data_IF_476594704345
#
_entry.id   IF_476594704345
#
_cell.length_a   1.000
_cell.length_b   1.000
_cell.length_c   1.000
_cell.angle_alpha   90.00
_cell.angle_beta   90.00
_cell.angle_gamma   90.00
#
_symmetry.space_group_name_H-M   'P 1'
#
loop_
_entity.id
_entity.type
_entity.pdbx_description
1 polymer ?
#
# COMPACT_ATOMS: atom_id res chain seq x y z
N UNK A 1 6.41 -11.66 -1.16
CA UNK A 1 7.33 -12.25 -2.11
C UNK A 1 6.69 -13.26 -1.96
N UNK A 2 6.40 -13.82 -2.93
CA UNK A 2 6.27 -15.19 -3.80
C UNK A 2 7.16 -15.90 -4.01
N UNK A 3 7.40 -17.21 -4.42
CA UNK A 3 8.32 -18.12 -4.96
C UNK A 3 7.90 -19.04 -6.28
N UNK A 4 6.84 -19.53 -5.81
CA UNK A 4 5.93 -20.27 -6.99
C UNK A 4 6.10 -19.76 -8.04
N UNK A 5 6.55 -20.13 -9.57
CA UNK A 5 6.22 -19.33 -10.61
C UNK A 5 5.38 -20.20 -11.90
N UNK A 6 4.62 -19.85 -13.06
CA UNK A 6 4.34 -20.43 -13.96
C UNK A 6 5.50 -21.25 -14.31
N UNK A 7 6.44 -21.12 -14.81
CA UNK A 7 7.26 -21.78 -15.59
C UNK A 7 8.86 -21.14 -14.76
N UNK A 8 9.71 -20.18 -15.73
CA UNK A 8 11.40 -20.23 -14.71
C UNK A 8 10.85 -19.08 -14.33
N UNK A 9 10.18 -18.04 -14.15
CA UNK A 9 9.86 -16.69 -13.17
C UNK A 9 10.66 -15.72 -13.14
N UNK A 10 11.80 -15.29 -13.85
CA UNK A 10 12.70 -15.07 -13.53
C UNK A 10 12.58 -13.40 -13.11
N UNK A 11 11.96 -12.72 -13.34
CA UNK A 11 11.31 -11.60 -13.43
C UNK A 11 10.06 -12.49 -12.22
N UNK A 12 8.91 -12.56 -12.26
CA UNK A 12 8.15 -12.70 -11.66
C UNK A 12 8.07 -14.39 -11.43
N UNK A 13 8.19 -14.51 -9.63
CA UNK A 13 8.74 -13.70 -8.51
C UNK A 13 10.22 -13.71 -8.47
N UNK A 14 11.59 -14.62 -8.94
CA UNK A 14 12.40 -14.79 -8.50
C UNK A 14 13.40 -13.42 -8.98
N UNK A 15 13.09 -12.26 -9.41
CA UNK A 15 13.82 -10.98 -9.15
C UNK A 15 13.63 -10.57 -8.01
N UNK A 16 12.22 -10.90 -7.32
CA UNK A 16 11.99 -9.91 -5.92
C UNK A 16 12.52 -11.00 -5.15
N UNK A 17 12.34 -12.57 -4.78
CA UNK A 17 13.11 -13.55 -4.54
C UNK A 17 14.36 -13.03 -4.26
N UNK A 18 15.09 -12.82 -5.21
CA UNK A 18 16.41 -12.88 -5.15
C UNK A 18 16.65 -11.77 -4.36
N UNK A 19 16.22 -10.30 -4.56
CA UNK A 19 16.39 -9.34 -3.39
C UNK A 19 16.15 -10.00 -2.14
N UNK A 20 14.92 -10.24 -1.57
CA UNK A 20 14.29 -10.80 -0.40
C UNK A 20 15.67 -11.59 0.11
N UNK A 21 16.48 -12.66 -0.32
CA UNK A 21 17.23 -13.57 0.17
C UNK A 21 18.62 -12.61 0.31
N UNK A 22 18.95 -11.53 -0.24
CA UNK A 22 20.06 -10.67 -0.27
C UNK A 22 19.78 -9.96 0.81
N UNK A 23 18.53 -9.28 1.16
CA UNK A 23 18.33 -8.92 2.10
C UNK A 23 18.28 -9.58 3.35
N UNK A 24 18.14 -10.53 3.40
CA UNK A 24 18.48 -11.55 4.50
C UNK A 24 19.32 -12.17 4.86
N UNK A 25 20.46 -11.68 4.10
CA UNK A 25 21.92 -12.18 4.26
C UNK A 25 22.57 -10.98 4.51
N UNK A 26 21.72 -9.27 4.46
CA UNK A 26 22.28 -8.50 4.63
C UNK A 26 22.01 -8.12 6.23
N UNK A 27 21.30 -8.13 6.57
CA UNK A 27 20.13 -8.23 7.84
C UNK A 27 20.69 -9.01 8.95
N UNK A 28 20.99 -10.40 8.71
CA UNK A 28 21.73 -11.66 8.88
C UNK A 28 23.46 -10.91 9.18
N UNK A 29 24.29 -10.35 7.99
CA UNK A 29 25.29 -9.93 8.79
C UNK A 29 25.52 -8.75 9.49
N UNK A 30 24.60 -7.63 9.52
CA UNK A 30 24.36 -6.82 10.82
C UNK A 30 24.06 -7.47 12.10
N UNK A 31 23.53 -8.40 12.39
CA UNK A 31 23.09 -9.18 13.89
C UNK A 31 24.39 -9.49 13.96
N UNK A 32 25.01 -10.27 13.20
CA UNK A 32 26.27 -11.02 13.48
C UNK A 32 27.69 -9.69 14.16
N UNK A 33 27.19 -8.18 13.53
CA UNK A 33 27.79 -7.31 14.05
C UNK A 33 27.22 -6.63 14.90
N UNK A 34 26.12 -7.23 15.71
CA UNK A 34 26.07 -6.43 17.15
C UNK A 34 24.61 -5.41 16.86
N UNK A 35 24.81 -5.70 15.73
CA UNK A 35 22.72 -4.95 15.64
C UNK A 35 21.50 -5.61 15.91
N UNK A 36 20.87 -5.38 16.94
CA UNK A 36 19.68 -6.13 17.28
C UNK A 36 18.63 -4.69 16.68
N UNK A 37 17.56 -5.52 16.08
CA UNK A 37 16.33 -4.70 15.70
C UNK A 37 15.20 -4.08 17.09
N UNK A 38 14.33 -3.32 17.45
CA UNK A 38 13.97 -2.85 18.24
C UNK A 38 12.64 -3.65 18.38
N UNK A 39 12.45 -3.99 17.14
CA UNK A 39 11.39 -4.91 16.68
C UNK A 39 11.46 -6.02 15.79
N UNK A 40 10.36 -7.07 15.59
CA UNK A 40 10.70 -8.54 14.74
C UNK A 40 11.04 -8.39 13.25
N UNK A 41 11.83 -8.48 12.56
CA UNK A 41 11.74 -8.49 11.19
C UNK A 41 11.56 -10.55 10.43
N UNK A 42 10.03 -9.97 10.14
CA UNK A 42 10.09 -11.57 9.36
C UNK A 42 10.05 -11.37 7.84
N UNK A 43 10.78 -12.35 6.96
CA UNK A 43 11.09 -12.57 6.11
C UNK A 43 10.44 -13.69 5.44
N UNK A 44 9.17 -13.55 4.89
CA UNK A 44 8.33 -14.44 4.01
C UNK A 44 8.39 -14.73 2.91
N UNK A 45 8.33 -16.10 2.47
CA UNK A 45 8.51 -16.31 0.78
C UNK A 45 6.90 -17.29 0.40
N UNK A 46 6.22 -16.82 0.10
CA UNK A 46 4.66 -17.33 -0.56
C UNK A 46 5.64 -18.42 -1.41
N UNK A 47 4.07 -19.44 -1.18
CA UNK A 47 3.66 -20.41 -2.64
C UNK A 47 2.40 -20.01 -3.09
N UNK A 48 2.27 -20.85 -3.48
CA UNK A 48 0.78 -20.74 -4.71
C UNK A 48 0.49 -19.56 -4.71
N UNK A 49 0.84 -18.31 -4.51
CA UNK A 49 0.99 -16.83 -5.40
C UNK A 49 -0.18 -16.79 -6.57
N UNK A 50 0.55 -17.60 -7.98
CA UNK A 50 -0.32 -17.41 -8.99
C UNK A 50 -1.10 -18.10 -9.51
N UNK A 51 -1.80 -19.15 -8.50
CA UNK A 51 -2.94 -19.49 -8.09
C UNK A 51 -4.01 -18.95 -7.35
N UNK A 52 -3.85 -17.81 -6.91
CA UNK A 52 -4.47 -17.04 -6.44
C UNK A 52 -3.87 -16.88 -5.30
N UNK A 53 -2.75 -16.06 -4.67
CA UNK A 53 -2.63 -15.90 -3.47
C UNK A 53 -2.53 -16.86 -2.59
N UNK A 54 -2.14 -18.17 -2.48
CA UNK A 54 -3.31 -18.84 -1.57
C UNK A 54 -2.01 -19.05 -0.68
N UNK A 55 -1.12 -19.04 -0.84
CA UNK A 55 0.05 -19.14 0.21
C UNK A 55 -0.04 -18.04 1.22
N UNK A 56 -0.28 -16.72 0.82
CA UNK A 56 -0.12 -16.06 1.76
C UNK A 56 -1.66 -15.54 2.17
N UNK A 57 -2.71 -16.00 1.57
CA UNK A 57 -3.80 -16.32 2.39
C UNK A 57 -4.15 -16.53 3.57
N UNK A 58 -3.82 -17.94 2.94
CA UNK A 58 -4.15 -18.94 3.94
C UNK A 58 -3.34 -18.61 5.23
N UNK A 59 -2.05 -18.09 5.20
CA UNK A 59 -1.22 -17.71 6.42
C UNK A 59 -1.93 -16.32 6.84
N UNK A 60 -1.97 -16.09 6.51
CA UNK A 60 -2.74 -14.60 7.17
C UNK A 60 -4.46 -14.82 7.65
N UNK A 61 -4.84 -15.82 7.34
CA UNK A 61 -6.48 -16.54 7.88
C UNK A 61 -6.05 -17.14 9.06
N UNK A 62 -5.28 -18.12 9.01
CA UNK A 62 -5.13 -19.24 10.23
C UNK A 62 -3.94 -18.67 11.32
N UNK A 63 -3.35 -17.20 11.04
CA UNK A 63 -2.36 -16.26 12.13
C UNK A 63 -3.53 -14.98 12.04
N UNK A 64 -4.91 -14.99 11.92
CA UNK A 64 -5.48 -13.72 11.79
C UNK A 64 -5.23 -12.70 13.21
N UNK A 65 -5.72 -13.67 14.08
CA UNK A 65 -5.19 -13.17 15.39
C UNK A 65 -4.05 -12.64 16.12
N UNK A 66 -3.02 -13.76 15.41
CA UNK A 66 -2.03 -12.67 15.93
C UNK A 66 -1.35 -11.29 15.23
N UNK A 67 -1.52 -12.31 13.90
CA UNK A 67 -1.18 -10.52 12.78
C UNK A 67 -2.30 -9.32 13.27
N UNK A 68 -3.04 -9.67 13.62
CA UNK A 68 -3.94 -8.35 14.10
C UNK A 68 -3.11 -7.80 15.32
N UNK A 69 -2.71 -8.23 16.63
CA UNK A 69 -2.36 -8.00 17.51
C UNK A 69 -0.85 -7.62 17.35
N UNK A 70 -0.03 -7.91 16.55
CA UNK A 70 1.22 -7.78 16.54
C UNK A 70 2.02 -7.13 15.11
N UNK A 71 1.42 -7.66 13.91
CA UNK A 71 2.03 -6.83 12.70
C UNK A 71 2.10 -5.46 12.57
N UNK A 72 3.02 -4.98 12.50
CA UNK A 72 3.01 -3.64 12.34
C UNK A 72 2.81 -3.05 10.57
N UNK A 73 3.47 -3.79 9.87
CA UNK A 73 3.66 -3.90 8.44
C UNK A 73 4.02 -5.12 7.69
N UNK A 74 3.30 -5.07 6.52
CA UNK A 74 3.95 -5.76 5.27
C UNK A 74 4.46 -5.21 4.39
N UNK A 75 5.46 -5.44 4.14
CA UNK A 75 6.17 -5.16 2.77
C UNK A 75 6.62 -5.70 1.64
N UNK A 76 5.87 -5.37 0.54
CA UNK A 76 5.88 -6.24 -1.00
C UNK A 76 6.98 -6.19 -2.04
N UNK A 77 7.84 -6.72 -2.11
CA UNK A 77 7.89 -6.82 -3.60
C UNK A 77 8.06 -8.08 -4.32
N UNK A 78 6.89 -7.97 -5.82
CA UNK A 78 6.98 -9.33 -6.29
C UNK A 78 8.22 -9.28 -7.36
N UNK A 79 8.04 -8.40 -7.83
CA UNK A 79 8.84 -8.25 -9.65
C UNK A 79 9.66 -6.85 -9.21
N UNK A 80 10.91 -6.95 -9.67
CA UNK A 80 11.63 -5.80 -9.90
C UNK A 80 12.18 -6.08 -11.58
N UNK A 81 12.24 -4.18 -12.05
CA UNK A 81 12.69 -4.66 -13.59
C UNK A 81 12.48 -3.06 -14.04
N UNK A 82 13.88 -3.20 -15.38
CA UNK A 82 13.48 -1.44 -15.49
C UNK A 82 13.51 -0.15 -14.67
N UNK A 83 13.69 1.00 -15.68
CA UNK A 83 14.01 2.02 -14.80
C UNK A 83 12.93 2.72 -14.04
N UNK A 84 11.85 2.72 -13.99
CA UNK A 84 10.67 3.36 -13.39
C UNK A 84 10.38 2.98 -12.18
N UNK A 85 10.86 4.14 -11.10
CA UNK A 85 10.58 3.83 -9.67
C UNK A 85 9.04 3.69 -9.71
N UNK A 86 8.33 2.52 -8.76
CA UNK A 86 7.12 2.53 -8.48
C UNK A 86 6.77 2.11 -6.91
N UNK A 87 5.87 2.85 -6.43
CA UNK A 87 5.08 2.20 -5.12
C UNK A 87 3.32 2.19 -5.38
N UNK A 88 3.01 1.72 -4.17
CA UNK A 88 1.52 1.51 -3.96
C UNK A 88 1.79 0.84 -2.28
N UNK A 89 0.36 1.41 -1.93
CA UNK A 89 0.86 1.21 -0.23
C UNK A 89 -1.11 1.77 -0.07
N UNK A 90 -0.81 1.61 1.68
CA UNK A 90 -1.75 2.72 2.39
C UNK A 90 -1.15 3.61 2.63
N UNK A 91 -2.29 4.87 2.39
CA UNK A 91 -1.54 6.44 2.62
C UNK A 91 -1.04 6.64 4.02
N UNK A 92 -1.23 5.68 4.77
CA UNK A 92 -0.20 6.07 5.86
C UNK A 92 1.45 5.81 6.14
N UNK A 93 1.78 4.69 5.05
CA UNK A 93 3.40 4.49 4.92
C UNK A 93 3.84 5.58 3.88
N UNK A 94 2.76 5.94 3.31
CA UNK A 94 3.73 7.12 1.96
C UNK A 94 4.71 7.76 2.56
N UNK A 95 4.83 9.19 3.48
CA UNK A 95 6.00 9.55 3.61
C UNK A 95 7.50 9.07 4.09
N UNK A 96 6.63 7.28 4.58
CA UNK A 96 7.90 6.81 5.16
C UNK A 96 8.98 6.46 3.52
N UNK A 97 8.28 5.80 2.55
CA UNK A 97 8.54 5.59 1.29
C UNK A 97 9.50 6.61 0.69
N UNK A 98 8.36 7.87 0.48
CA UNK A 98 9.36 9.10 0.03
C UNK A 98 11.00 9.34 0.70
N UNK A 99 10.58 9.47 2.34
CA UNK A 99 11.92 9.64 2.95
C UNK A 99 12.81 8.39 2.45
N UNK A 100 12.67 7.18 2.47
CA UNK A 100 13.63 6.21 2.25
C UNK A 100 13.83 5.97 1.15
N UNK A 101 13.13 6.52 -0.22
CA UNK A 101 13.62 6.54 -1.66
C UNK A 101 14.31 7.83 -1.76
N UNK A 102 14.39 9.15 -0.58
CA UNK A 102 15.60 10.41 -0.60
C UNK A 102 16.96 9.99 0.12
N UNK A 103 16.69 8.70 0.99
CA UNK A 103 17.69 8.57 1.40
C UNK A 103 19.01 7.36 0.54
N UNK A 104 18.64 6.96 -0.61
CA UNK A 104 19.18 6.19 -1.57
C UNK A 104 19.60 7.43 -3.13
N UNK A 105 20.89 6.25 -3.25
CA UNK A 105 20.58 7.03 -5.10
C UNK A 105 19.67 6.88 -6.01
N UNK A 106 19.90 7.96 -6.77
CA UNK A 106 18.77 7.51 -7.84
C UNK A 106 19.51 6.11 -8.84
N UNK A 107 18.53 5.40 -9.58
CA UNK A 107 18.93 4.34 -10.10
C UNK A 107 19.28 4.44 -11.79
N UNK A 108 20.83 4.55 -12.00
CA UNK A 108 21.60 4.26 -12.83
C UNK A 108 21.28 2.77 -14.22
N UNK A 109 19.84 2.91 -14.39
CA UNK A 109 19.91 1.51 -15.34
C UNK A 109 20.22 2.00 -16.46
N UNK A 110 20.72 0.95 -17.30
CA UNK A 110 21.15 0.80 -18.26
C UNK A 110 22.20 1.73 -18.74
N UNK A 111 22.98 2.25 -17.93
CA UNK A 111 23.92 3.62 -17.73
C UNK A 111 23.88 4.66 -17.99
N UNK A 112 22.72 4.96 -17.88
CA UNK A 112 22.10 6.17 -18.16
C UNK A 112 22.37 7.49 -17.38
N UNK A 113 23.00 8.69 -17.79
CA UNK A 113 23.42 9.59 -16.70
C UNK A 113 21.66 9.93 -16.15
N UNK A 114 21.77 9.88 -14.98
CA UNK A 114 20.95 10.33 -14.13
C UNK A 114 20.71 11.90 -13.51
N UNK A 115 20.30 12.70 -13.99
CA UNK A 115 20.37 13.97 -13.18
C UNK A 115 20.09 14.43 -11.99
N UNK A 116 19.43 13.41 -11.32
CA UNK A 116 18.79 13.09 -9.98
C UNK A 116 19.61 12.88 -9.30
N UNK A 117 20.03 13.08 -7.84
CA UNK A 117 20.59 12.80 -7.20
C UNK A 117 20.06 11.54 -6.18
N UNK A 118 18.70 11.00 -5.84
CA UNK A 118 18.25 10.60 -5.09
C UNK A 118 16.90 9.56 -5.86
N UNK A 119 16.44 8.63 -5.64
CA UNK A 119 15.26 7.83 -6.07
C UNK A 119 14.60 8.80 -6.09
N UNK A 120 14.28 9.00 -4.87
CA UNK A 120 12.88 10.37 -4.64
C UNK A 120 12.64 11.31 -5.81
N UNK A 121 13.70 12.25 -6.17
CA UNK A 121 13.99 13.13 -7.12
C UNK A 121 13.44 12.42 -8.54
N UNK A 122 14.20 11.32 -9.38
CA UNK A 122 14.01 10.29 -9.94
C UNK A 122 12.47 10.37 -10.16
N UNK A 123 11.95 9.68 -9.13
CA UNK A 123 10.98 9.01 -9.16
C UNK A 123 9.07 10.49 -9.38
N UNK A 124 9.69 11.37 -8.63
CA UNK A 124 8.78 12.28 -8.81
C UNK A 124 9.22 13.11 -10.50
N UNK A 125 10.54 13.16 -10.93
CA UNK A 125 10.68 13.46 -12.23
C UNK A 125 9.54 12.57 -13.13
N UNK A 126 9.96 11.54 -12.94
CA UNK A 126 9.36 10.29 -14.18
C UNK A 126 7.62 10.17 -13.60
N UNK A 127 7.24 10.39 -12.22
CA UNK A 127 5.60 10.86 -12.35
C UNK A 127 5.39 12.11 -13.14
N UNK A 128 5.88 12.70 -13.05
CA UNK A 128 5.49 14.54 -13.92
C UNK A 128 5.78 14.08 -15.29
N UNK A 129 6.64 13.18 -15.67
CA UNK A 129 6.76 12.77 -17.36
C UNK A 129 5.48 11.93 -17.31
N UNK A 130 5.09 11.24 -17.08
CA UNK A 130 3.92 10.41 -17.20
C UNK A 130 2.62 10.86 -16.68
N UNK A 131 2.38 12.08 -15.69
CA UNK A 131 1.19 12.73 -16.04
C UNK A 131 0.94 13.41 -17.25
N UNK A 132 1.94 14.32 -17.60
CA UNK A 132 2.30 14.94 -19.04
C UNK A 132 1.58 14.25 -20.19
N UNK A 133 2.18 12.78 -20.46
CA UNK A 133 1.84 12.14 -21.32
C UNK A 133 0.65 11.83 -21.32
N UNK A 134 -0.18 11.26 -20.19
CA UNK A 134 -1.53 10.85 -20.15
C UNK A 134 -2.55 11.44 -19.94
N UNK A 135 -2.33 12.72 -19.90
CA UNK A 135 -3.49 13.87 -18.88
C UNK A 135 -4.25 13.10 -18.13
N UNK A 136 -3.34 12.75 -17.26
CA UNK A 136 -4.08 12.01 -15.45
C UNK A 136 -3.51 12.73 -14.49
N UNK A 137 -4.82 12.97 -13.21
CA UNK A 137 -4.10 13.90 -12.52
C UNK A 137 -3.99 12.96 -11.29
N UNK A 138 -3.98 11.61 -10.96
CA UNK A 138 -3.00 10.51 -10.73
C UNK A 138 -3.88 10.03 -9.47
N UNK A 139 -3.37 9.38 -8.50
CA UNK A 139 -3.87 8.57 -7.73
C UNK A 139 -3.00 8.54 -5.78
N UNK A 140 -3.49 8.49 -5.27
CA UNK A 140 -4.42 9.18 -4.30
C UNK A 140 -3.77 10.85 -3.38
N UNK A 141 -4.20 11.72 -2.98
CA UNK A 141 -3.29 12.87 -2.23
C UNK A 141 -2.25 13.79 -3.10
N UNK A 142 -2.02 15.00 -2.51
CA UNK A 142 -1.71 16.13 -3.23
C UNK A 142 -0.47 15.78 -4.15
N UNK A 143 0.53 15.02 -3.60
CA UNK A 143 1.81 14.48 -4.33
C UNK A 143 1.70 13.80 -5.52
N UNK A 144 0.48 12.59 -5.15
CA UNK A 144 -0.31 11.43 -6.51
C UNK A 144 0.86 10.33 -6.55
N UNK A 145 1.94 10.56 -5.81
CA UNK A 145 3.30 9.37 -6.26
C UNK A 145 2.82 8.31 -6.21
N UNK A 146 1.36 7.43 -5.42
CA UNK A 146 1.54 6.31 -4.49
C UNK A 146 0.35 5.81 -5.22
N UNK A 147 0.59 4.74 -5.53
CA UNK A 147 -1.11 3.76 -6.09
C UNK A 147 -1.55 3.23 -4.98
N UNK A 148 -2.77 2.87 -5.00
CA UNK A 148 -3.64 2.24 -4.37
C UNK A 148 -3.67 0.65 -4.89
N UNK A 149 -2.97 0.08 -3.27
CA UNK A 149 -3.18 -1.30 -3.56
C UNK A 149 -4.41 -2.12 -4.00
N UNK A 150 -4.29 -3.06 -4.85
CA UNK A 150 -5.65 -3.96 -5.57
C UNK A 150 -5.54 -5.11 -5.13
N UNK A 151 -5.28 -6.04 -6.06
CA UNK A 151 -5.28 -7.48 -5.74
C UNK A 151 -3.97 -8.31 -6.31
N UNK A 152 -3.34 -7.70 -7.00
CA UNK A 152 -1.80 -7.98 -7.80
C UNK A 152 -0.57 -8.58 -6.87
N UNK A 153 -0.65 -8.92 -5.40
CA UNK A 153 0.32 -9.70 -4.97
C UNK A 153 -0.32 -10.36 -3.81
N UNK A 154 0.24 -10.88 -2.58
CA UNK A 154 0.27 -11.39 -1.55
C UNK A 154 -0.08 -10.44 -0.36
N UNK A 155 -0.53 -8.90 -0.54
CA UNK A 155 -0.25 -8.03 0.56
C UNK A 155 -1.80 -8.25 0.30
N UNK A 156 -2.79 -8.25 -0.53
CA UNK A 156 -4.20 -8.34 -0.40
C UNK A 156 -4.44 -9.02 1.15
N UNK A 157 -4.41 -9.94 1.48
CA UNK A 157 -4.86 -10.19 2.75
C UNK A 157 -4.51 -9.30 3.85
N UNK A 158 -3.30 -9.39 3.82
CA UNK A 158 -2.73 -7.94 5.15
C UNK A 158 -3.57 -6.96 5.17
N UNK A 159 -3.59 -6.36 4.02
CA UNK A 159 -4.53 -4.97 3.74
C UNK A 159 -5.35 -4.80 3.39
N UNK A 160 -6.59 -5.85 2.98
CA UNK A 160 -7.92 -5.78 2.68
C UNK A 160 -8.03 -6.50 3.49
N UNK A 161 -8.14 -7.36 4.31
CA UNK A 161 -8.86 -8.51 5.17
C UNK A 161 -8.66 -8.28 6.73
N UNK A 162 -7.36 -7.37 6.89
CA UNK A 162 -6.86 -7.29 8.29
C UNK A 162 -6.61 -6.18 8.75
N UNK A 163 -6.65 -5.44 7.49
CA UNK A 163 -6.40 -3.96 8.09
C UNK A 163 -4.96 -3.47 8.03
N UNK A 164 -4.04 -4.15 7.72
CA UNK A 164 -2.51 -4.13 7.98
C UNK A 164 -1.99 -3.27 7.25
N UNK A 165 -0.99 -2.43 7.48
CA UNK A 165 -0.78 -1.25 6.63
C UNK A 165 0.33 -1.86 5.64
N UNK A 166 0.12 -1.74 4.41
CA UNK A 166 1.20 -2.61 3.33
C UNK A 166 1.72 -1.60 2.77
N UNK A 167 2.61 -1.82 1.82
CA UNK A 167 3.47 -1.19 0.60
C UNK A 167 3.92 -2.49 -0.29
N UNK A 168 4.03 -2.09 -1.38
CA UNK A 168 4.38 -2.75 -2.90
C UNK A 168 5.69 -1.77 -3.13
N UNK A 169 6.82 -2.03 -2.99
CA UNK A 169 7.86 -0.96 -4.03
C UNK A 169 8.86 -1.49 -4.93
N UNK A 170 9.23 -1.18 -5.91
CA UNK A 170 10.14 -1.62 -6.88
C UNK A 170 10.17 -0.64 -7.95
N UNK A 171 11.05 -1.64 -9.00
CA UNK A 171 11.42 -1.02 -10.48
C UNK A 171 10.17 -1.51 -11.82
N UNK A 172 9.61 -0.78 -12.37
CA UNK A 172 8.65 -1.31 -13.64
C UNK A 172 9.24 -0.86 -14.67
N UNK A 173 8.68 -1.24 -16.10
CA UNK A 173 8.61 -1.13 -17.44
C UNK A 173 7.27 0.07 -17.47
N UNK A 174 7.42 0.64 -18.59
CA UNK A 174 6.24 1.80 -19.40
C UNK A 174 5.04 0.55 -19.67
N UNK A 175 4.20 -0.05 -19.00
CA UNK A 175 3.34 -1.49 -19.71
C UNK A 175 4.15 -2.36 -18.98
N UNK A 176 3.60 -3.43 -20.02
CA UNK A 176 4.08 -4.98 -19.97
C UNK A 176 5.03 -5.22 -20.43
N UNK A 177 6.02 -6.29 -19.75
CA UNK A 177 7.39 -6.52 -19.92
C UNK A 177 7.58 -7.61 -21.07
N UNK A 178 6.58 -8.07 -21.40
CA UNK A 178 5.89 -8.87 -22.91
C UNK A 178 6.58 -10.76 -23.05
N UNK A 179 6.93 -10.61 -21.97
CA UNK A 179 7.41 -12.44 -21.22
C UNK A 179 6.65 -12.44 -19.99
N UNK A 180 5.70 -11.79 -19.43
CA UNK A 180 4.87 -12.30 -18.30
C UNK A 180 4.36 -13.83 -18.49
N UNK A 181 4.50 -14.78 -17.43
CA UNK A 181 3.43 -16.10 -17.44
C UNK A 181 4.15 -16.56 -18.59
N UNK A 182 5.37 -15.88 -19.16
CA UNK A 182 5.78 -17.27 -20.55
C UNK A 182 7.22 -18.16 -19.95
N UNK A 183 7.02 -18.73 -20.82
CA UNK A 183 8.92 -19.63 -21.05
C UNK A 183 9.50 -18.88 -21.34
N UNK A 184 9.34 -17.40 -21.74
CA UNK A 184 10.56 -16.26 -22.30
C UNK A 184 11.05 -15.82 -20.97
N UNK A 185 10.02 -15.45 -19.81
CA UNK A 185 10.65 -15.15 -18.66
C UNK A 185 11.46 -15.81 -17.76
N UNK A 186 12.68 -15.64 -18.32
CA UNK A 186 14.16 -16.50 -18.11
C UNK A 186 15.15 -15.27 -17.33
N UNK A 187 16.35 -16.03 -17.29
CA UNK A 187 17.69 -15.60 -16.69
C UNK A 187 18.06 -14.67 -17.65
N UNK A 188 18.29 -15.44 -19.19
CA UNK A 188 18.69 -14.65 -19.91
C UNK A 188 18.12 -13.07 -20.32
N UNK A 189 16.83 -13.03 -20.68
CA UNK A 189 15.87 -12.06 -20.99
C UNK A 189 16.41 -10.80 -19.45
N UNK A 190 15.68 -11.78 -18.54
CA UNK A 190 16.28 -10.70 -17.30
C UNK A 190 17.63 -9.98 -17.34
N UNK A 191 18.78 -10.41 -17.85
CA UNK A 191 20.09 -10.08 -18.23
C UNK A 191 20.37 -9.25 -19.06
N UNK A 192 19.80 -9.78 -20.17
CA UNK A 192 20.00 -9.13 -21.62
C UNK A 192 19.12 -7.51 -21.52
N UNK A 193 17.69 -7.44 -21.15
CA UNK A 193 16.73 -6.95 -21.24
C UNK A 193 15.99 -6.12 -20.08
N UNK A 194 15.76 -6.96 -18.94
CA UNK A 194 14.76 -6.26 -18.07
C UNK A 194 15.64 -5.40 -17.05
N UNK A 195 16.79 -6.40 -16.71
CA UNK A 195 17.91 -5.27 -15.89
C UNK A 195 19.02 -5.82 -16.16
N UNK A 196 19.86 -5.29 -16.84
CA UNK A 196 20.84 -5.02 -17.18
C UNK A 196 22.03 -5.31 -16.32
N UNK A 197 23.10 -5.80 -15.75
CA UNK A 197 23.63 -5.72 -14.38
C UNK A 197 23.07 -5.63 -13.15
N UNK A 198 21.76 -5.84 -13.11
CA UNK A 198 20.81 -5.97 -11.50
C UNK A 198 21.28 -4.67 -11.31
N UNK A 199 21.15 -3.33 -11.64
CA UNK A 199 21.14 -2.12 -11.32
C UNK A 199 19.60 -1.81 -10.51
N UNK A 200 18.85 -2.46 -11.09
CA UNK A 200 17.27 -1.60 -10.50
C UNK A 200 17.21 -3.06 -9.49
N UNK A 201 17.60 -4.42 -9.48
CA UNK A 201 17.70 -4.87 -8.17
C UNK A 201 18.36 -4.45 -7.04
N UNK A 202 19.49 -4.05 -7.05
CA UNK A 202 20.38 -3.24 -6.17
C UNK A 202 19.68 -2.10 -5.64
N UNK A 203 18.94 -1.15 -6.17
CA UNK A 203 18.00 -0.21 -5.99
C UNK A 203 16.80 -0.41 -4.79
N UNK A 204 16.13 -1.72 -5.73
CA UNK A 204 15.31 -2.20 -4.44
C UNK A 204 15.15 -2.96 -3.32
N UNK A 205 16.74 -3.47 -3.18
CA UNK A 205 17.59 -3.83 -1.83
C UNK A 205 17.70 -3.06 -1.12
N UNK A 206 18.19 -1.87 -1.49
CA UNK A 206 18.47 -0.83 -0.84
C UNK A 206 16.76 -0.18 -0.31
N UNK A 207 16.37 -0.22 -1.09
CA UNK A 207 14.91 0.60 -0.56
C UNK A 207 13.88 0.11 0.12
N UNK A 208 13.55 -1.55 -0.23
CA UNK A 208 12.64 -2.33 0.49
C UNK A 208 13.67 -2.41 1.69
N UNK A 209 14.82 -3.08 1.75
CA UNK A 209 15.38 -3.13 2.82
C UNK A 209 15.87 -1.83 4.10
N UNK A 210 15.87 -0.50 3.55
CA UNK A 210 15.99 0.79 4.35
C UNK A 210 14.61 1.12 4.97
N UNK A 211 13.32 0.85 4.18
CA UNK A 211 12.01 0.33 4.79
C UNK A 211 11.85 -0.05 5.73
N UNK A 212 12.30 -1.65 5.99
CA UNK A 212 12.28 -2.40 7.02
C UNK A 212 13.00 -1.96 8.35
N UNK A 213 14.09 -1.29 7.47
CA UNK A 213 14.74 -1.37 8.50
C UNK A 213 14.28 -0.12 9.63
N UNK A 214 13.63 1.41 9.08
CA UNK A 214 13.20 2.00 10.22
C UNK A 214 11.88 1.91 10.50
N UNK A 215 11.31 0.74 9.87
CA UNK A 215 10.11 0.22 10.54
C UNK A 215 10.28 -0.57 12.00
N UNK A 216 11.54 -1.23 11.31
CA UNK A 216 11.90 -1.90 12.91
C UNK A 216 12.67 -0.99 13.83
N UNK A 217 13.67 -0.46 13.76
CA UNK A 217 14.43 0.87 14.16
C UNK A 217 13.94 1.87 15.08
N UNK A 218 12.84 2.60 14.23
CA UNK A 218 12.97 4.00 14.48
C UNK A 218 11.92 4.07 15.81
N UNK A 219 12.25 4.38 16.83
CA UNK A 219 11.38 4.77 17.96
C UNK A 219 10.02 4.61 17.93
N UNK A 220 9.51 5.60 17.33
CA UNK A 220 8.04 5.92 16.92
C UNK A 220 8.11 5.28 15.62
N UNK A 221 7.04 4.22 15.04
CA UNK A 221 6.14 3.65 13.59
C UNK A 221 6.09 5.28 12.97
N UNK A 222 6.57 5.40 11.66
CA UNK A 222 6.77 6.47 10.91
C UNK A 222 5.46 6.26 10.01
N UNK A 223 4.24 6.02 10.50
CA UNK A 223 3.05 6.06 9.95
C UNK A 223 2.50 7.27 9.82
N UNK A 224 2.03 8.10 8.78
CA UNK A 224 1.31 9.24 8.82
C UNK A 224 -0.04 9.12 7.99
N UNK A 225 -1.00 9.50 8.73
CA UNK A 225 -2.51 9.64 8.62
C UNK A 225 -2.88 10.70 8.00
N UNK A 226 -2.54 12.04 8.49
CA UNK A 226 -2.65 13.54 7.92
C UNK A 226 -3.82 13.69 6.23
N UNK A 227 -3.05 12.49 5.63
CA UNK A 227 -3.19 12.46 4.09
C UNK A 227 -4.63 12.01 3.92
N UNK A 228 -5.10 10.76 4.98
CA UNK A 228 -6.14 10.36 4.90
C UNK A 228 -7.95 11.22 4.37
N UNK A 229 -7.63 12.50 5.01
CA UNK A 229 -9.04 13.67 5.12
C UNK A 229 -9.05 13.89 3.65
N UNK A 230 -7.90 13.81 2.97
CA UNK A 230 -7.82 14.56 1.91
C UNK A 230 -8.40 13.77 0.76
N UNK A 231 -7.76 12.34 0.83
CA UNK A 231 -7.63 11.46 0.02
C UNK A 231 -9.03 10.71 -0.14
N UNK A 232 -10.02 11.09 0.55
CA UNK A 232 -11.22 10.48 1.17
C UNK A 232 -12.11 11.78 0.62
N UNK A 233 -11.26 12.55 0.52
CA UNK A 233 -12.79 13.67 0.13
C UNK A 233 -12.70 14.33 -1.00
N UNK A 234 -11.47 13.86 -1.95
CA UNK A 234 -10.66 13.85 -3.01
C UNK A 234 -12.11 12.29 -3.69
N UNK A 235 -12.11 11.17 -3.74
CA UNK A 235 -12.52 10.08 -3.68
C UNK A 235 -14.41 10.04 -3.69
N UNK A 236 -14.97 11.00 -2.49
CA UNK A 236 -16.13 11.41 -2.72
C UNK A 236 -16.74 11.95 -3.42
N UNK A 237 -15.94 12.82 -3.73
CA UNK A 237 -16.77 13.73 -5.05
C UNK A 237 -16.22 13.05 -6.23
N UNK A 238 -15.40 12.38 -6.81
CA UNK A 238 -15.20 11.76 -7.72
C UNK A 238 -16.37 10.80 -8.08
N UNK A 239 -16.65 9.97 -6.74
CA UNK A 239 -17.89 8.91 -6.57
C UNK A 239 -19.71 9.60 -6.70
N UNK A 240 -19.66 11.32 -5.98
CA UNK A 240 -20.60 11.89 -6.57
C UNK A 240 -21.18 12.31 -7.98
N UNK A 241 -19.79 11.88 -8.92
CA UNK A 241 -19.48 12.63 -10.11
C UNK A 241 -19.89 11.39 -11.00
N UNK A 242 -19.53 10.15 -10.85
CA UNK A 242 -20.05 8.80 -10.71
C UNK A 242 -21.22 8.60 -10.79
N UNK A 243 -21.82 8.94 -9.68
CA UNK A 243 -23.47 8.94 -9.30
C UNK A 243 -23.98 9.64 -10.33
N UNK A 244 -24.17 10.69 -10.73
CA UNK A 244 -24.83 11.36 -11.72
C UNK A 244 -24.57 10.94 -12.76
N UNK A 245 -23.49 10.37 -13.29
CA UNK A 245 -23.38 9.92 -14.69
C UNK A 245 -23.86 8.20 -14.62
N UNK A 246 -24.24 7.79 -13.62
CA UNK A 246 -24.91 6.60 -13.67
C UNK A 246 -26.52 6.52 -13.70
N UNK A 247 -27.08 7.87 -13.06
CA UNK A 247 -28.52 7.93 -12.82
C UNK A 247 -28.85 8.38 -14.25
N UNK A 248 -28.33 8.51 -15.30
CA UNK A 248 -28.88 8.59 -16.66
C UNK A 248 -29.69 7.10 -17.33
N UNK A 249 -29.14 5.96 -16.39
CA UNK A 249 -29.42 4.72 -16.92
C UNK A 249 -30.27 3.88 -15.52
N UNK A 250 -29.72 4.43 -14.35
CA UNK A 250 -30.56 3.72 -13.20
C UNK A 250 -31.12 5.59 -12.33
N UNK A 251 -32.13 5.79 -12.41
CA UNK A 251 -33.24 6.90 -11.81
C UNK A 251 -33.00 6.47 -10.44
N UNK A 252 -32.56 7.64 -10.16
CA UNK A 252 -32.50 8.17 -8.26
C UNK A 252 -31.23 7.28 -7.76
N UNK A 253 -30.38 6.72 -8.10
CA UNK A 253 -29.22 6.26 -7.72
C UNK A 253 -27.70 7.35 -7.40
N UNK A 254 -28.28 8.54 -8.07
CA UNK A 254 -27.48 9.84 -7.46
C UNK A 254 -28.33 10.29 -6.26
N UNK A 255 -29.09 9.97 -5.64
CA UNK A 255 -29.65 10.46 -4.03
C UNK A 255 -29.21 10.42 -3.00
N UNK A 256 -28.25 9.31 -3.22
CA UNK A 256 -27.50 8.67 -2.06
C UNK A 256 -26.62 10.50 -1.18
N UNK A 257 -26.38 10.46 0.20
CA UNK A 257 -26.61 11.79 0.87
C UNK A 257 -25.05 11.35 1.77
N UNK A 258 -24.21 12.29 1.51
CA UNK A 258 -22.72 12.01 1.68
C UNK A 258 -22.79 13.32 2.66
N UNK A 259 -23.67 14.07 3.35
CA UNK A 259 -23.23 15.06 4.11
C UNK A 259 -22.26 14.53 5.62
N UNK A 260 -22.91 13.58 6.03
CA UNK A 260 -22.22 12.46 7.14
C UNK A 260 -21.30 11.99 6.96
N UNK A 261 -20.36 11.14 5.73
CA UNK A 261 -19.83 10.92 5.19
C UNK A 261 -18.62 11.88 5.41
N UNK A 262 -18.83 13.55 5.08
CA UNK A 262 -17.99 14.52 4.73
C UNK A 262 -17.65 15.07 6.18
N UNK A 263 -18.72 14.84 6.67
CA UNK A 263 -18.53 15.28 8.52
C UNK A 263 -17.41 14.33 9.25
N UNK A 264 -18.11 13.41 8.98
CA UNK A 264 -16.82 12.07 9.65
C UNK A 264 -15.54 12.01 9.17
N UNK A 265 -15.31 12.27 7.85
CA UNK A 265 -14.04 12.45 7.23
C UNK A 265 -13.04 13.70 7.74
N UNK A 266 -14.10 14.82 7.81
CA UNK A 266 -13.46 16.37 8.75
C UNK A 266 -12.82 15.78 9.84
N UNK A 267 -13.79 14.90 10.58
CA UNK A 267 -13.60 14.69 12.41
C UNK A 267 -12.65 14.20 12.32
N UNK A 268 -12.33 12.61 11.76
CA UNK A 268 -11.15 11.67 11.49
C UNK A 268 -9.73 12.45 11.03
N UNK A 269 -9.66 13.27 10.01
CA UNK A 269 -8.62 14.76 9.99
C UNK A 269 -8.58 15.35 10.95
N UNK A 270 -9.15 15.81 11.66
CA UNK A 270 -9.08 16.75 12.57
C UNK A 270 -8.40 15.84 13.85
N UNK A 271 -8.67 14.54 13.84
CA UNK A 271 -8.21 13.98 15.13
C UNK A 271 -7.01 13.29 14.84
N UNK A 272 -6.31 13.26 13.39
CA UNK A 272 -5.46 12.78 13.03
C UNK A 272 -4.01 13.62 13.26
N UNK A 273 -4.52 14.50 12.91
CA UNK A 273 -3.79 16.45 13.18
C UNK A 273 -3.44 16.59 14.58
N UNK A 274 -4.85 16.09 15.69
CA UNK A 274 -4.70 16.86 16.72
C UNK A 274 -3.32 15.48 17.39
N UNK A 275 -3.45 14.30 16.67
CA UNK A 275 -2.67 12.82 17.03
C UNK A 275 -1.22 12.83 17.06
N UNK A 276 -0.75 13.77 15.94
CA UNK A 276 0.75 13.90 15.16
C UNK A 276 1.17 14.84 15.80
N UNK A 277 0.18 16.19 15.77
CA UNK A 277 0.75 17.01 16.77
C UNK A 277 1.23 16.60 18.58
N UNK A 278 0.60 16.16 18.94
CA UNK A 278 1.15 15.39 20.18
C UNK A 278 2.60 14.04 19.90
N UNK A 279 2.41 13.21 18.65
CA UNK A 279 3.95 12.86 18.66
C UNK A 279 4.79 13.55 18.44
N UNK A 280 4.94 14.50 17.87
CA UNK A 280 6.05 15.52 17.89
C UNK A 280 6.96 15.56 19.51
N UNK A 281 5.86 15.60 20.57
CA UNK A 281 6.70 15.83 21.99
C UNK A 281 6.92 14.33 22.29
N UNK A 282 6.53 13.41 21.86
CA UNK A 282 6.48 11.76 22.56
C UNK A 282 8.26 11.21 22.30
N UNK A 283 8.79 11.78 21.09
CA UNK A 283 10.19 11.47 21.01
C UNK A 283 11.71 11.34 21.89
N UNK A 284 11.07 12.20 22.64
CA UNK A 284 12.03 12.03 24.10
C UNK A 284 10.81 11.68 25.26
N UNK A 285 9.99 10.87 25.42
CA UNK A 285 9.01 10.31 26.52
C UNK A 285 9.66 9.16 27.03
N UNK A 286 8.76 8.75 28.07
CA UNK A 286 9.24 7.64 28.56
C UNK A 286 8.96 6.10 27.36
N UNK A 287 9.58 4.58 27.94
CA UNK A 287 9.13 4.29 27.32
C UNK A 287 7.61 3.22 27.09
N UNK A 288 7.42 4.02 27.74
CA UNK A 288 5.75 3.24 28.37
C UNK A 288 4.79 3.61 27.64
N UNK A 289 5.48 5.39 27.14
CA UNK A 289 4.16 6.70 26.69
C UNK A 289 5.05 6.26 25.37
N UNK A 290 5.66 5.67 24.58
CA UNK A 290 6.08 5.45 23.35
C UNK A 290 5.38 4.24 23.11
N UNK A 291 5.26 3.54 23.74
CA UNK A 291 4.37 1.92 23.43
C UNK A 291 3.40 2.24 23.29
N UNK A 292 2.84 3.13 23.82
CA UNK A 292 0.88 3.59 24.09
C UNK A 292 0.95 4.43 22.48
N UNK A 293 1.91 5.51 21.97
CA UNK A 293 1.83 5.81 21.00
C UNK A 293 2.17 5.04 19.90
N UNK A 294 3.09 4.00 19.80
CA UNK A 294 3.31 3.31 18.78
C UNK A 294 1.59 2.41 18.52
N UNK A 295 1.16 1.77 19.79
CA UNK A 295 -0.41 1.12 19.48
C UNK A 295 -1.14 1.57 18.50
N UNK A 296 -1.48 3.06 19.06
CA UNK A 296 -2.25 3.97 18.40
C UNK A 296 -1.57 3.85 17.09
N UNK A 297 -0.84 4.19 16.34
CA UNK A 297 -0.19 4.31 15.38
C UNK A 297 -0.36 2.72 14.61
N UNK A 298 0.04 1.43 15.00
CA UNK A 298 -0.09 0.57 14.48
C UNK A 298 -1.91 0.23 14.03
N UNK A 299 -2.48 0.19 15.24
CA UNK A 299 -3.88 -0.46 15.22
C UNK A 299 -5.05 0.92 14.35
N UNK A 300 -4.50 2.19 14.02
CA UNK A 300 -5.68 3.01 13.50
C UNK A 300 -6.07 2.14 12.15
N UNK A 301 -5.10 1.51 11.45
CA UNK A 301 -5.38 1.22 10.00
C UNK A 301 -6.52 -0.08 10.33
N UNK A 302 -5.99 -0.76 11.45
CA UNK A 302 -7.37 -1.90 12.12
C UNK A 302 -8.77 -1.45 11.96
N UNK A 303 -8.94 0.13 12.71
CA UNK A 303 -9.83 0.34 12.99
C UNK A 303 -10.55 0.89 11.67
N UNK A 304 -10.25 0.76 10.43
CA UNK A 304 -10.68 1.10 9.02
C UNK A 304 -11.27 -0.02 8.30
N UNK A 305 -11.57 -1.42 9.27
CA UNK A 305 -12.07 -2.23 9.08
C UNK A 305 -13.54 -2.42 9.38
N UNK A 306 -14.19 -2.96 8.45
CA UNK A 306 -16.00 -3.29 8.47
C UNK A 306 -16.15 -4.86 8.97
N UNK A 307 -16.14 -5.15 9.92
CA UNK A 307 -16.25 -6.99 10.83
C UNK A 307 -17.10 -7.50 9.86
N UNK A 308 -18.19 -6.72 9.20
CA UNK A 308 -18.96 -8.01 8.35
C UNK A 308 -18.75 -8.18 6.94
N UNK A 309 -17.22 -7.18 6.38
CA UNK A 309 -16.78 -7.06 5.28
C UNK A 309 -18.02 -6.31 4.28
N UNK A 310 -16.86 -5.57 2.77
CA UNK A 310 -17.70 -5.09 1.91
C UNK A 310 -19.07 -5.70 1.70
N UNK A 311 -19.56 -4.74 0.78
CA UNK A 311 -21.24 -5.42 0.48
C UNK A 311 -20.11 -6.28 -0.93
N UNK A 312 -21.11 -7.03 -1.30
CA UNK A 312 -21.18 -8.55 -2.47
C UNK A 312 -19.34 -9.06 -2.42
N UNK A 313 -18.74 -8.87 -1.33
CA UNK A 313 -17.38 -9.53 -1.23
C UNK A 313 -16.84 -9.21 -0.05
N UNK A 314 -17.59 -9.55 0.85
CA UNK A 314 -17.55 -9.52 2.22
C UNK A 314 -15.97 -10.58 3.32
N UNK A 315 -15.80 -11.17 2.11
CA UNK A 315 -14.07 -11.16 2.66
C UNK A 315 -13.28 -9.82 2.99
N UNK A 316 -13.53 -8.83 1.44
CA UNK A 316 -12.50 -7.82 2.06
C UNK A 316 -13.14 -6.56 2.76
N UNK A 317 -12.38 -6.12 3.79
CA UNK A 317 -12.98 -5.63 4.83
C UNK A 317 -12.44 -4.06 5.44
N UNK A 318 -11.14 -3.75 4.54
CA UNK A 318 -11.25 -2.57 4.15
C UNK A 318 -12.10 -1.47 3.84
N UNK A 319 -12.83 -0.31 4.50
CA UNK A 319 -13.44 0.52 3.49
C UNK A 319 -13.15 1.60 3.21
N UNK A 320 -11.89 2.04 3.39
CA UNK A 320 -11.30 3.16 2.79
C UNK A 320 -10.49 3.39 1.62
N UNK A 321 -10.40 2.20 1.34
CA UNK A 321 -9.69 1.76 0.16
C UNK A 321 -9.50 -0.38 0.12
N UNK A 322 -9.25 -0.65 -1.70
CA UNK A 322 -9.00 -1.84 -1.78
C UNK A 322 -9.18 -2.22 -3.45
N UNK A 323 -9.36 -3.67 -3.61
CA UNK A 323 -9.19 -3.67 -4.91
C UNK A 323 -10.84 -3.32 -5.34
N UNK A 324 -11.03 -2.82 -7.09
CA UNK A 324 -11.47 -2.65 -7.92
C UNK A 324 -12.32 -3.35 -8.43
N UNK A 325 -13.60 -3.55 -8.43
CA UNK A 325 -14.12 -4.70 -8.93
C UNK A 325 -13.96 -4.61 -10.48
N UNK A 326 -13.62 -3.81 -11.62
CA UNK A 326 -13.25 -3.72 -12.66
C UNK A 326 -12.06 -2.92 -12.96
N UNK A 327 -10.82 -2.93 -12.36
CA UNK A 327 -9.91 -2.63 -12.15
C UNK A 327 -8.73 -3.19 -12.05
N UNK A 328 -9.14 -4.35 -12.47
CA UNK A 328 -7.98 -5.72 -12.49
C UNK A 328 -7.20 -5.96 -11.06
N UNK A 329 -6.20 -5.70 -11.73
CA UNK A 329 -4.90 -5.81 -10.19
C UNK A 329 -5.25 -4.55 -9.64
N UNK A 330 -5.63 -2.88 -9.81
CA UNK A 330 -5.65 -1.76 -9.47
C UNK A 330 -6.72 -1.73 -8.72
N UNK A 331 -6.20 -1.07 -7.08
CA UNK A 331 -6.90 -0.48 -6.24
C UNK A 331 -7.92 1.04 -6.12
N UNK A 332 -8.98 0.88 -6.21
CA UNK A 332 -9.95 1.52 -5.62
C UNK A 332 -10.21 2.22 -4.44
N UNK A 333 -9.95 3.65 -4.01
CA UNK A 333 -11.21 4.49 -2.80
C UNK A 333 -12.32 3.75 -2.46
N UNK A 334 -12.71 3.57 -1.10
CA UNK A 334 -13.64 3.42 -0.68
C UNK A 334 -14.71 2.05 -1.77
N UNK A 335 -14.39 1.14 -1.58
CA UNK A 335 -14.17 0.08 -2.13
C UNK A 335 -15.92 -0.56 -2.34
N UNK A 336 -16.64 -0.02 -1.37
CA UNK A 336 -17.73 -0.83 -1.00
C UNK A 336 -18.83 0.03 -1.87
N UNK A 337 -18.65 1.26 -1.61
CA UNK A 337 -19.07 2.52 -2.91
C UNK A 337 -19.18 2.14 -4.05
N UNK A 338 -17.98 1.98 -4.64
CA UNK A 338 -17.74 1.58 -6.25
C UNK A 338 -18.41 -0.05 -6.66
N UNK A 339 -18.34 -0.79 -5.86
CA UNK A 339 -18.90 -2.03 -6.02
C UNK A 339 -20.87 -1.57 -5.80
N UNK A 340 -21.29 -0.66 -4.78
CA UNK A 340 -22.47 -0.38 -5.15
C UNK A 340 -23.06 0.02 -6.77
N UNK A 341 -22.23 0.71 -7.54
CA UNK A 341 -22.34 1.67 -8.46
C UNK A 341 -22.09 0.11 -9.51
N UNK A 342 -21.06 -0.83 -9.04
CA UNK A 342 -20.85 -1.98 -10.19
C UNK A 342 -21.93 -2.63 -10.55
N UNK A 343 -22.35 -3.01 -9.12
CA UNK A 343 -24.09 -3.91 -9.38
C UNK A 343 -25.23 -3.56 -9.30
N UNK A 344 -24.87 -1.75 -9.42
CA UNK A 344 -26.19 -1.27 -10.18
C UNK A 344 -27.67 -1.85 -8.81
N UNK A 345 -26.39 -1.78 -7.25
CA UNK A 345 -27.61 -0.85 -6.40
C UNK A 345 -28.58 0.02 -6.08
N UNK A 346 -29.29 0.12 -5.52
CA UNK A 346 -30.14 0.90 -5.03
C UNK A 346 -29.77 1.86 -4.19
N UNK A 347 -30.71 3.68 -4.16
CA UNK A 347 -29.60 4.03 -3.71
C UNK A 347 -29.63 4.38 -1.83
N UNK A 348 -30.73 3.27 -1.65
CA UNK A 348 -31.08 2.79 -0.11
C UNK A 348 -29.90 2.09 0.13
N UNK A 349 -29.37 1.02 -0.43
CA UNK A 349 -28.36 -0.05 -0.28
C UNK A 349 -27.48 0.77 -0.24
N UNK A 350 -26.41 1.81 -0.97
CA UNK A 350 -25.19 2.25 -0.96
C UNK A 350 -25.50 2.97 -0.09
N UNK A 351 -26.75 4.22 0.51
CA UNK A 351 -26.74 4.78 1.74
C UNK A 351 -26.07 4.08 3.09
N UNK A 352 -26.91 2.65 3.17
CA UNK A 352 -26.28 1.77 4.26
C UNK A 352 -24.90 1.34 4.15
N UNK A 353 -24.82 1.67 3.25
CA UNK A 353 -23.43 1.49 3.00
C UNK A 353 -22.26 2.62 3.60
N UNK A 354 -22.56 3.90 3.28
CA UNK A 354 -22.02 5.05 3.64
C UNK A 354 -22.56 5.49 5.12
N UNK A 355 -23.19 4.61 5.41
CA UNK A 355 -23.61 5.08 7.17
C UNK A 355 -22.77 3.76 8.11
N UNK A 356 -22.02 2.67 7.85
CA UNK A 356 -21.56 2.42 7.82
C UNK A 356 -19.99 2.54 7.71
N UNK A 357 -19.56 3.10 7.21
CA UNK A 357 -18.36 3.65 6.55
C UNK A 357 -18.23 4.77 8.00
N UNK A 358 -19.41 5.52 7.94
CA UNK A 358 -19.64 6.67 8.66
C UNK A 358 -19.31 6.56 10.35
N UNK A 359 -19.71 5.21 10.24
CA UNK A 359 -19.70 4.76 12.08
C UNK A 359 -18.23 4.15 11.84
N UNK A 360 -17.64 3.42 10.78
CA UNK A 360 -16.00 3.03 10.93
C UNK A 360 -15.15 4.45 11.46
N UNK A 361 -15.21 5.42 10.63
CA UNK A 361 -14.40 6.44 10.45
C UNK A 361 -14.21 7.13 11.83
N UNK A 362 -15.90 7.28 12.54
CA UNK A 362 -16.06 7.81 13.74
C UNK A 362 -14.79 6.89 14.71
N UNK A 363 -15.69 5.92 14.72
CA UNK A 363 -14.66 4.97 15.96
C UNK A 363 -13.37 5.11 15.72
N UNK A 364 -12.50 5.09 14.83
CA UNK A 364 -11.57 5.32 14.00
C UNK A 364 -10.69 6.60 14.68
N UNK A 365 -11.80 7.56 14.69
CA UNK A 365 -11.33 8.92 15.10
C UNK A 365 -11.66 9.41 16.47
N UNK A 366 -12.43 8.45 17.24
CA UNK A 366 -12.40 7.65 18.95
C UNK A 366 -11.53 7.21 19.34
N UNK A 367 -10.59 6.34 18.78
CA UNK A 367 -10.13 5.57 18.79
C UNK A 367 -8.39 6.29 19.13
N UNK A 368 -8.15 7.08 18.15
CA UNK A 368 -7.09 8.18 18.38
C UNK A 368 -6.42 8.54 19.29
N UNK A 369 -8.15 9.84 19.92
CA UNK A 369 -8.20 10.59 21.38
C UNK A 369 -8.41 9.77 22.37
N UNK A 370 -8.92 8.25 22.66
CA UNK A 370 -8.98 7.76 23.29
C UNK A 370 -7.77 7.63 24.29
N UNK A 371 -7.71 7.37 25.82
CA UNK A 371 -6.87 7.45 27.12
C UNK A 371 -6.85 5.88 28.07
#
# INVERSE_FOLDING_TARGET
NHRDAWVCGAIDPNSGTSVLVEIGRVFGNMLKSGWKPKRTIVLASWDAEEQGLLGSTEFVEDNAEQLKEEAIAYLNVDTTLGPLAAAGGSPSIAKLLFQTANAIPANEFGGAEVTQQTLYQQWQAQTEAYRRSNNTAGTIGPDHLLTVLGTGSDFGAFCHHLGVVSANVGFSLSGSYGTYHSTMDSIMYSELFADPDYVSHVSTGRWWGLVALRLADNILIPFEFSTYGLVMNEAVTSFQAALKVAAERYPDIDTVDFAELRRAISNFDSKTCEFHDKLVKVSSASNNEVNYWNDKLMYLERHLTLESGLPHRGWYKHVVFGPGFYDGYGGTAFPGLADGIAFHDTAEAIQKHVDDVVKVLDGAADFLVSK
#
